data_IF_965197997121
#
_entry.id   IF_965197997121
#
_cell.length_a   1.000
_cell.length_b   1.000
_cell.length_c   1.000
_cell.angle_alpha   90.00
_cell.angle_beta   90.00
_cell.angle_gamma   90.00
#
_symmetry.space_group_name_H-M   'P 1'
#
loop_
_entity.id
_entity.type
_entity.pdbx_description
1 polymer ?
#
# COMPACT_ATOMS: atom_id res chain seq x y z
N UNK A 1 7.23 -15.69 13.04
CA UNK A 1 5.84 -15.67 12.57
C UNK A 1 6.76 -14.91 11.36
N UNK A 2 6.66 -15.49 10.05
CA UNK A 2 6.98 -14.61 9.10
C UNK A 2 5.83 -13.69 8.38
N UNK A 3 5.78 -12.50 7.86
CA UNK A 3 5.39 -11.33 7.26
C UNK A 3 4.40 -11.94 6.28
N UNK A 4 4.53 -13.09 5.49
CA UNK A 4 3.74 -13.67 4.52
C UNK A 4 2.18 -14.44 5.48
N UNK A 5 2.51 -15.10 6.86
CA UNK A 5 2.08 -15.35 7.79
C UNK A 5 0.93 -14.54 8.04
N UNK A 6 1.11 -13.10 8.00
CA UNK A 6 0.29 -12.37 8.58
C UNK A 6 -0.75 -11.61 7.13
N UNK A 7 -0.11 -12.06 5.82
CA UNK A 7 -0.74 -11.36 4.82
C UNK A 7 -2.59 -11.84 4.57
N UNK A 8 -2.85 -12.91 5.18
CA UNK A 8 -4.22 -13.43 5.20
C UNK A 8 -4.91 -12.57 5.64
N UNK A 9 -4.38 -11.92 7.32
CA UNK A 9 -5.37 -11.31 8.11
C UNK A 9 -5.08 -9.43 7.43
N UNK A 10 -3.96 -9.28 6.65
CA UNK A 10 -3.53 -8.01 6.17
C UNK A 10 -4.88 -7.58 5.24
N UNK A 11 -4.86 -8.38 4.40
CA UNK A 11 -6.34 -8.75 3.08
C UNK A 11 -7.90 -8.78 3.47
N UNK A 12 -7.95 -9.07 5.11
CA UNK A 12 -8.97 -9.07 5.61
C UNK A 12 -9.42 -7.95 6.48
N UNK A 13 -8.64 -7.36 6.90
CA UNK A 13 -8.94 -5.81 7.62
C UNK A 13 -8.79 -5.29 6.68
N UNK A 14 -8.02 -5.14 5.20
CA UNK A 14 -8.22 -3.78 4.26
C UNK A 14 -9.36 -4.19 3.31
N UNK A 15 -10.12 -5.38 3.06
CA UNK A 15 -11.50 -5.71 2.47
C UNK A 15 -12.68 -5.39 3.24
N UNK A 16 -12.53 -4.65 4.94
CA UNK A 16 -13.50 -4.68 5.08
C UNK A 16 -13.45 -2.95 5.39
N UNK A 17 -14.28 -2.15 4.85
CA UNK A 17 -14.37 -1.00 4.42
C UNK A 17 -14.24 0.15 5.42
N UNK A 18 -15.11 -0.48 6.72
CA UNK A 18 -15.03 0.09 7.92
C UNK A 18 -13.80 -0.13 9.20
N UNK A 19 -12.94 -1.47 8.67
CA UNK A 19 -11.16 -1.43 9.32
C UNK A 19 -10.67 -0.89 8.12
N UNK A 20 -10.75 -0.45 6.93
CA UNK A 20 -9.93 0.78 6.14
C UNK A 20 -10.00 1.70 6.79
N UNK A 21 -11.01 2.53 6.98
CA UNK A 21 -11.66 3.72 7.49
C UNK A 21 -11.04 4.00 8.74
N UNK A 22 -10.69 2.97 9.72
CA UNK A 22 -10.13 2.85 11.30
C UNK A 22 -9.00 2.95 10.82
N UNK A 23 -8.09 2.26 10.09
CA UNK A 23 -6.80 2.60 9.66
C UNK A 23 -6.21 4.11 8.94
N UNK A 24 -7.06 4.46 8.05
CA UNK A 24 -7.46 5.69 7.30
C UNK A 24 -7.38 6.79 8.48
N UNK A 25 -8.29 6.32 9.53
CA UNK A 25 -8.72 7.84 10.36
C UNK A 25 -7.18 7.70 11.82
N UNK A 26 -6.62 6.45 11.94
CA UNK A 26 -5.58 6.72 12.58
C UNK A 26 -4.21 7.48 11.40
N UNK A 27 -3.67 6.91 10.06
CA UNK A 27 -2.97 7.04 9.26
C UNK A 27 -3.46 8.92 9.57
N UNK A 28 -4.39 9.67 9.27
CA UNK A 28 -4.54 10.92 9.29
C UNK A 28 -4.12 11.49 10.47
N UNK A 29 -4.73 11.40 11.47
CA UNK A 29 -4.67 11.63 12.97
C UNK A 29 -2.82 11.76 13.08
N UNK A 30 -1.82 10.74 12.27
CA UNK A 30 -0.48 10.46 12.45
C UNK A 30 0.30 12.07 11.74
N UNK A 31 -0.54 11.91 10.35
CA UNK A 31 0.47 12.84 9.35
C UNK A 31 0.06 14.03 9.70
N UNK A 32 -1.15 14.29 10.24
CA UNK A 32 -1.35 15.87 10.74
C UNK A 32 -0.61 16.01 12.38
N UNK A 33 -0.32 15.20 12.91
CA UNK A 33 0.70 15.80 13.88
C UNK A 33 2.35 15.33 13.70
N UNK A 34 3.00 14.78 12.20
CA UNK A 34 3.83 14.59 11.97
C UNK A 34 4.39 16.29 11.44
N UNK A 35 3.76 16.62 10.66
CA UNK A 35 4.08 17.89 9.42
C UNK A 35 2.58 19.09 9.61
N UNK A 36 2.14 18.59 9.64
CA UNK A 36 0.34 19.40 9.40
C UNK A 36 0.31 18.90 7.96
N UNK A 37 0.34 17.95 6.93
CA UNK A 37 0.08 17.79 5.52
C UNK A 37 -1.85 16.74 5.85
N UNK A 38 -2.02 17.38 4.48
CA UNK A 38 -3.73 17.30 4.23
C UNK A 38 -3.59 15.65 4.21
N UNK A 39 -4.41 14.63 4.40
CA UNK A 39 -5.00 13.82 4.46
C UNK A 39 -6.56 14.12 3.15
N UNK A 40 -6.43 13.04 2.24
CA UNK A 40 -5.80 12.13 1.63
C UNK A 40 -4.26 12.42 1.03
N UNK A 41 -4.00 13.12 0.17
CA UNK A 41 -3.06 13.60 -0.68
C UNK A 41 -1.53 12.72 -0.10
N UNK A 42 -1.25 12.42 0.82
CA UNK A 42 0.29 11.80 1.25
C UNK A 42 -0.18 10.90 2.17
N UNK A 43 -0.90 10.52 2.66
CA UNK A 43 -1.63 8.95 3.45
C UNK A 43 -1.56 8.01 2.89
N UNK A 44 -0.88 7.44 1.60
CA UNK A 44 -0.63 6.21 1.51
C UNK A 44 0.23 5.82 2.15
N UNK A 45 1.53 5.72 2.11
CA UNK A 45 2.46 4.95 3.34
C UNK A 45 2.20 4.91 4.26
N UNK A 46 1.37 6.09 5.24
CA UNK A 46 0.81 5.69 6.50
C UNK A 46 -0.12 4.81 6.55
N UNK A 47 -0.94 5.21 5.69
CA UNK A 47 -2.32 3.99 5.46
C UNK A 47 -2.02 2.65 5.87
N UNK A 48 -0.87 2.52 5.23
CA UNK A 48 -0.47 1.23 4.68
C UNK A 48 0.62 0.66 5.63
N UNK A 49 1.24 1.70 6.69
CA UNK A 49 1.93 1.08 7.55
C UNK A 49 0.87 0.56 8.84
N UNK A 50 -0.19 1.33 9.01
CA UNK A 50 -1.10 1.07 9.83
C UNK A 50 -1.36 0.00 9.53
N UNK A 51 -1.85 -0.49 8.76
CA UNK A 51 -2.81 -1.81 8.11
C UNK A 51 -1.61 -3.06 8.35
N UNK A 52 -0.37 -2.80 8.02
CA UNK A 52 0.71 -4.01 8.04
C UNK A 52 0.87 -4.09 9.64
N UNK A 53 0.42 -2.86 10.79
CA UNK A 53 1.14 -3.00 11.54
C UNK A 53 -0.25 -3.83 12.64
N UNK A 54 -1.40 -3.51 12.01
CA UNK A 54 -2.76 -4.02 12.74
C UNK A 54 -2.54 -5.38 12.22
N UNK A 55 -1.95 -6.31 10.77
CA UNK A 55 -2.23 -7.51 10.60
C UNK A 55 -0.59 -7.79 11.59
N UNK A 56 0.05 -7.25 12.06
CA UNK A 56 1.03 -8.13 12.70
C UNK A 56 2.53 -7.75 12.31
N UNK A 57 2.24 -7.47 11.17
CA UNK A 57 3.99 -7.21 10.46
C UNK A 57 4.58 -5.54 11.10
N UNK A 58 5.81 -6.06 11.59
CA UNK A 58 6.01 -4.55 12.22
C UNK A 58 7.39 -3.70 11.45
N UNK A 59 6.09 -2.71 10.90
CA UNK A 59 6.93 -1.58 10.23
C UNK A 59 7.04 -0.38 11.04
N UNK A 60 7.68 0.77 11.13
CA UNK A 60 7.80 1.79 11.32
C UNK A 60 6.51 2.92 10.46
N UNK A 61 6.44 3.74 11.96
CA UNK A 61 4.86 4.64 11.09
C UNK A 61 5.79 5.77 9.56
N UNK A 62 5.51 5.57 8.35
CA UNK A 62 6.08 5.73 7.11
C UNK A 62 5.60 6.76 6.41
N UNK A 63 5.94 8.14 6.05
CA UNK A 63 5.06 8.78 5.38
C UNK A 63 5.39 9.20 3.69
N UNK A 64 6.37 8.50 3.37
CA UNK A 64 6.68 8.32 1.85
C UNK A 64 6.73 6.65 1.35
N UNK A 65 5.91 7.12 0.56
CA UNK A 65 5.64 5.62 -0.58
C UNK A 65 6.48 5.23 -0.88
N UNK A 66 8.14 5.99 -1.43
CA UNK A 66 9.46 5.40 -1.85
C UNK A 66 9.94 4.30 -0.56
N UNK A 67 10.35 5.27 0.56
CA UNK A 67 10.92 4.86 2.06
C UNK A 67 9.99 3.96 2.49
N UNK A 68 8.58 3.11 2.34
CA UNK A 68 8.32 2.41 2.66
C UNK A 68 8.25 1.12 1.68
N UNK A 69 8.40 1.60 0.78
CA UNK A 69 8.92 0.43 -0.65
C UNK A 69 10.44 -0.54 -0.01
N UNK A 70 11.37 0.80 0.44
CA UNK A 70 12.50 0.35 0.80
C UNK A 70 12.78 -0.26 2.43
N UNK A 71 12.04 -0.40 3.47
CA UNK A 71 11.51 -0.79 4.20
C UNK A 71 11.43 -1.48 4.18
N UNK A 72 10.46 -2.19 3.04
CA UNK A 72 9.66 -3.73 2.97
C UNK A 72 11.17 -4.48 2.21
N UNK A 73 11.48 -3.93 1.37
CA UNK A 73 12.23 -4.61 0.91
C UNK A 73 13.74 -5.00 1.30
N UNK A 74 14.39 -4.26 1.99
CA UNK A 74 15.75 -4.22 2.70
C UNK A 74 15.68 -4.58 4.27
N UNK A 75 14.39 -3.87 5.27
CA UNK A 75 14.07 -4.38 6.26
C UNK A 75 13.66 -5.81 6.45
N UNK A 76 12.31 -6.04 6.07
CA UNK A 76 11.64 -7.01 6.07
C UNK A 76 11.44 -7.97 5.09
N UNK A 77 12.60 -7.59 4.03
CA UNK A 77 13.02 -8.93 2.78
C UNK A 77 11.92 -8.83 1.93
N UNK A 78 10.90 -8.39 1.45
CA UNK A 78 9.86 -8.31 0.95
C UNK A 78 10.60 -8.52 -0.62
N UNK A 79 10.10 -9.57 -1.61
CA UNK A 79 10.31 -9.66 -2.97
C UNK A 79 9.73 -8.86 -3.76
N UNK A 80 10.64 -8.55 -4.99
CA UNK A 80 10.27 -7.69 -6.30
C UNK A 80 9.13 -8.89 -7.30
N UNK A 81 8.57 -8.31 -7.54
CA UNK A 81 7.48 -8.72 -8.61
C UNK A 81 7.26 -8.21 -9.43
N UNK A 82 7.38 -8.51 -10.54
CA UNK A 82 7.10 -8.01 -11.93
C UNK A 82 5.90 -7.99 -12.09
N UNK A 83 5.36 -6.62 -12.67
CA UNK A 83 3.63 -6.39 -13.63
C UNK A 83 3.29 -7.09 -14.30
N UNK A 84 1.94 -7.56 -14.12
CA UNK A 84 1.16 -8.82 -14.75
C UNK A 84 1.33 -10.04 -13.72
N UNK A 85 2.20 -9.85 -13.17
CA UNK A 85 1.96 -11.61 -11.90
C UNK A 85 2.00 -10.85 -10.33
N UNK A 86 1.45 -9.99 -10.59
CA UNK A 86 0.56 -9.62 -9.12
C UNK A 86 -0.31 -10.35 -8.32
N UNK A 87 -0.21 -10.69 -7.16
CA UNK A 87 -1.27 -11.59 -6.36
C UNK A 87 -1.94 -10.58 -5.07
N UNK A 88 -2.98 -11.13 -4.59
CA UNK A 88 -3.56 -10.90 -3.57
C UNK A 88 -2.68 -11.21 -2.20
N UNK A 89 -2.33 -9.40 -1.62
CA UNK A 89 -1.55 -9.31 -0.75
C UNK A 89 0.16 -8.35 -0.80
N UNK A 90 0.00 -8.44 -2.50
CA UNK A 90 1.25 -7.76 -2.66
C UNK A 90 0.96 -6.58 -2.84
N UNK A 91 2.01 -5.38 -2.76
CA UNK A 91 1.91 -4.30 -2.47
C UNK A 91 2.68 -3.75 -3.67
N UNK A 92 1.89 -2.65 -4.24
CA UNK A 92 1.86 -2.34 -5.39
C UNK A 92 2.69 -1.10 -5.49
N UNK A 93 3.57 -0.02 -6.11
CA UNK A 93 4.42 0.70 -5.67
C UNK A 93 4.43 1.33 -7.40
N UNK A 94 4.05 2.91 -7.17
CA UNK A 94 4.52 3.72 -8.64
C UNK A 94 5.63 4.34 -8.70
N UNK A 95 6.13 4.15 -7.42
CA UNK A 95 7.75 5.00 -7.22
C UNK A 95 9.09 4.28 -8.44
N UNK A 96 9.69 5.46 -8.73
CA UNK A 96 10.50 5.58 -9.71
C UNK A 96 12.01 5.00 -8.89
N UNK A 97 13.07 5.61 -9.34
CA UNK A 97 14.52 5.41 -9.01
C UNK A 97 14.51 6.31 -7.99
N UNK A 98 14.23 7.51 -7.96
CA UNK A 98 14.18 8.65 -7.40
C UNK A 98 12.32 9.16 -6.78
N UNK A 99 12.50 9.45 -5.30
CA UNK A 99 11.26 10.07 -4.64
C UNK A 99 10.59 11.37 -5.97
N UNK A 100 9.35 10.99 -6.13
CA UNK A 100 8.66 12.48 -6.45
C UNK A 100 7.07 12.66 -5.54
N UNK A 101 7.10 13.82 -5.14
CA UNK A 101 6.17 13.76 -4.01
C UNK A 101 4.47 14.08 -5.39
N UNK A 102 3.69 13.72 -4.93
CA UNK A 102 2.30 13.74 -5.73
C UNK A 102 2.11 12.80 -6.57
N UNK A 103 3.68 12.26 -7.11
CA UNK A 103 3.35 10.78 -8.03
C UNK A 103 3.60 9.94 -7.60
N UNK A 104 4.53 9.49 -6.38
CA UNK A 104 4.44 8.42 -5.66
C UNK A 104 3.37 7.82 -5.31
N UNK A 105 2.98 6.92 -5.27
CA UNK A 105 2.13 6.27 -4.31
C UNK A 105 2.27 4.00 -3.88
N UNK A 106 1.87 4.15 -2.87
CA UNK A 106 1.85 2.67 -2.60
C UNK A 106 0.41 2.24 -2.33
N UNK A 107 -0.06 1.02 -2.29
CA UNK A 107 -1.26 0.26 -2.43
C UNK A 107 -1.22 -1.36 -2.34
N UNK A 108 -2.54 -1.77 -1.26
CA UNK A 108 -2.46 -2.96 -1.55
C UNK A 108 -3.26 -3.91 -2.15
N UNK A 109 -2.98 -4.62 -3.00
CA UNK A 109 -3.74 -5.57 -4.08
C UNK A 109 -4.53 -6.46 -3.58
N UNK A 110 -5.85 -6.64 -3.41
CA UNK A 110 -7.11 -7.48 -2.24
C UNK A 110 -6.92 -8.33 -3.33
N UNK A 111 -7.13 -8.24 -4.43
CA UNK A 111 -7.53 -9.18 -5.64
C UNK A 111 -7.09 -9.09 -7.46
N UNK A 112 -6.21 -9.60 -7.56
CA UNK A 112 -5.53 -9.51 -8.94
C UNK A 112 -6.94 -9.88 -9.94
N UNK A 113 -7.53 -9.11 -10.68
CA UNK A 113 -8.86 -10.09 -11.52
C UNK A 113 -8.15 -10.78 -12.75
N UNK A 114 -7.11 -9.41 -13.56
CA UNK A 114 -6.22 -10.04 -14.51
C UNK A 114 -4.82 -10.15 -14.34
N UNK A 115 -4.02 -9.22 -15.66
CA UNK A 115 -2.37 -8.79 -15.63
C UNK A 115 -2.84 -7.53 -15.32
N UNK A 116 -3.39 -7.00 -15.61
CA UNK A 116 -3.74 -5.46 -15.45
C UNK A 116 -4.70 -4.87 -14.29
N UNK A 117 -5.64 -5.49 -14.24
CA UNK A 117 -6.94 -4.90 -13.39
C UNK A 117 -6.53 -5.72 -11.96
N UNK A 118 -7.06 -5.27 -11.11
CA UNK A 118 -7.34 -5.08 -9.46
C UNK A 118 -8.28 -4.72 -9.03
N UNK A 119 -8.31 -5.24 -7.71
CA UNK A 119 -9.24 -4.14 -6.69
C UNK A 119 -8.01 -4.43 -5.64
N UNK A 120 -8.02 -3.02 -5.29
CA UNK A 120 -7.27 -2.54 -4.41
C UNK A 120 -7.76 -1.70 -2.83
N UNK A 121 -6.63 -1.39 -1.92
CA UNK A 121 -6.62 -0.45 -0.88
C UNK A 121 -5.51 0.43 -0.66
N UNK A 122 -6.28 1.38 -0.22
CA UNK A 122 -5.49 2.34 0.10
C UNK A 122 -6.04 3.50 0.80
N UNK A 123 -5.32 4.77 1.32
CA UNK A 123 -5.73 6.01 1.18
C UNK A 123 -6.86 6.71 0.56
N UNK A 124 -7.18 6.71 -0.97
CA UNK A 124 -7.33 7.63 -1.88
C UNK A 124 -9.04 7.67 -2.23
N UNK A 125 -9.47 6.26 -1.20
CA UNK A 125 -11.04 5.27 -1.01
C UNK A 125 -10.95 5.31 0.00
N UNK A 126 -12.30 5.59 0.61
CA UNK A 126 -12.50 4.90 1.99
C UNK A 126 -13.41 3.30 1.85
N UNK A 127 -13.77 2.60 1.01
CA UNK A 127 -13.85 1.50 0.13
C UNK A 127 -12.56 0.90 -0.82
N UNK A 128 -12.14 -0.21 -0.64
CA UNK A 128 -11.79 -1.31 -1.47
C UNK A 128 -12.12 -0.87 -3.13
N UNK A 129 -11.74 -0.40 -4.48
CA UNK A 129 -11.92 -0.43 -5.47
C UNK A 129 -10.93 -0.26 -6.28
N UNK A 130 -11.40 -0.34 -7.67
CA UNK A 130 -10.49 -0.95 -9.14
C UNK A 130 -9.29 0.05 -9.28
N UNK A 131 -8.47 -1.08 -9.67
CA UNK A 131 -7.36 0.19 -9.79
C UNK A 131 -6.72 -1.10 -11.53
N UNK A 132 -5.61 -0.94 -12.54
CA UNK A 132 -5.06 -0.54 -13.58
C UNK A 132 -3.64 -0.83 -13.00
N UNK A 133 -2.86 -1.88 -13.19
CA UNK A 133 -1.65 -1.68 -13.06
C UNK A 133 -0.72 -0.51 -13.98
N UNK A 134 -1.40 -0.94 -14.96
CA UNK A 134 -0.92 0.56 -16.47
C UNK A 134 -1.36 1.82 -15.99
N UNK A 135 -2.15 1.80 -15.04
CA UNK A 135 -2.60 3.02 -14.92
C UNK A 135 -3.07 3.63 -16.20
N UNK A 136 -3.88 2.62 -16.62
CA UNK A 136 -5.03 3.18 -17.86
C UNK A 136 -6.57 3.52 -16.48
N UNK A 137 -6.76 4.37 -17.11
CA UNK A 137 -8.16 5.69 -16.81
C UNK A 137 -7.06 6.97 -15.78
N UNK A 138 -5.89 7.36 -15.88
CA UNK A 138 -5.34 8.72 -15.80
C UNK A 138 -4.64 8.01 -14.56
N UNK A 139 -4.02 6.98 -13.81
CA UNK A 139 -3.48 7.17 -12.66
C UNK A 139 -2.24 6.41 -13.10
N UNK A 140 -0.83 7.11 -12.44
CA UNK A 140 0.11 6.80 -12.25
C UNK A 140 0.65 5.25 -12.78
N UNK A 141 1.54 5.02 -13.83
CA UNK A 141 1.44 3.08 -13.95
C UNK A 141 1.95 2.58 -12.76
N UNK A 142 1.92 1.54 -12.39
CA UNK A 142 2.90 0.57 -11.17
C UNK A 142 4.09 0.43 -11.98
N UNK A 143 5.19 0.65 -11.45
CA UNK A 143 6.60 0.22 -11.40
C UNK A 143 7.17 -1.08 -11.25
N UNK A 144 6.54 -1.75 -9.63
CA UNK A 144 6.51 -3.32 -9.60
C UNK A 144 5.70 -3.27 -7.94
N UNK A 145 6.02 -4.89 -7.65
CA UNK A 145 4.95 -5.08 -7.02
C UNK A 145 6.45 -5.56 -5.38
N UNK A 146 5.63 -5.79 -4.55
CA UNK A 146 6.42 -6.42 -3.50
C UNK A 146 5.37 -7.72 -2.84
N UNK A 147 5.84 -8.42 -2.56
CA UNK A 147 5.22 -9.79 -1.87
C UNK A 147 6.30 -10.09 -0.79
N UNK A 148 5.55 -10.44 1.00
CA UNK A 148 6.12 -11.31 1.79
C UNK A 148 6.61 -12.34 1.40
N UNK A 149 7.95 -12.98 1.99
CA UNK A 149 8.41 -14.01 1.45
C UNK A 149 8.56 -15.28 2.76
#
# INVERSE_FOLDING_TARGET
>A
MADKDCIPTLIALASNSAQLQAAQRIAARKLLAYDGEQFPSDGCAITLSVLLQQAGIQVPDTYQAFRLGQILMDDRGWSVIAVGTQAAGDIGSTCGSTPEHGSDHVYLDLKSVNADEMVIADNQCDVPHFRFASGSGGKTPTTFFLRAV
#
